data_IF_462325474436
#
_entry.id   IF_462325474436
#
_cell.length_a   1.000
_cell.length_b   1.000
_cell.length_c   1.000
_cell.angle_alpha   90.00
_cell.angle_beta   90.00
_cell.angle_gamma   90.00
#
_symmetry.space_group_name_H-M   'P 1'
#
loop_
_entity.id
_entity.type
_entity.pdbx_description
1 polymer ?
#
# COMPACT_ATOMS: atom_id res chain seq x y z
N UNK A 1 18.97 27.80 21.31
CA UNK A 1 17.81 26.89 20.94
C UNK A 1 17.05 27.69 19.21
N UNK A 2 16.27 28.89 20.09
CA UNK A 2 15.45 29.62 18.89
C UNK A 2 16.75 30.52 17.56
N UNK A 3 17.72 30.62 17.62
CA UNK A 3 19.37 31.08 17.04
C UNK A 3 19.32 29.73 16.30
N UNK A 4 19.31 28.57 16.59
CA UNK A 4 19.41 27.56 15.86
C UNK A 4 19.09 26.96 14.97
N UNK A 5 17.31 26.72 15.69
CA UNK A 5 16.37 26.73 14.40
C UNK A 5 16.26 27.86 13.37
N UNK A 6 16.22 29.21 13.64
CA UNK A 6 16.50 30.01 12.48
C UNK A 6 17.46 30.14 11.48
N UNK A 7 18.71 29.64 12.10
CA UNK A 7 19.88 29.35 11.33
C UNK A 7 19.59 28.07 10.45
N UNK A 8 19.00 26.70 10.74
CA UNK A 8 18.82 25.57 10.60
C UNK A 8 17.97 25.85 9.56
N UNK A 9 16.71 26.41 9.50
CA UNK A 9 15.75 26.14 8.63
C UNK A 9 15.74 27.17 7.63
N UNK A 10 16.98 28.79 7.84
CA UNK A 10 16.99 29.62 7.16
C UNK A 10 17.87 29.11 5.92
N UNK A 11 19.12 27.75 6.21
CA UNK A 11 20.23 27.43 5.47
C UNK A 11 19.68 26.16 4.84
N UNK A 12 18.62 25.27 5.27
CA UNK A 12 18.41 24.13 4.98
C UNK A 12 18.88 23.06 5.53
N UNK A 13 19.67 23.53 6.41
CA UNK A 13 20.92 22.42 7.52
C UNK A 13 20.44 21.83 8.48
N UNK A 14 20.06 19.94 7.94
CA UNK A 14 19.72 19.09 7.83
C UNK A 14 20.28 18.46 9.56
N UNK A 15 21.75 18.78 9.44
CA UNK A 15 22.28 18.45 10.50
C UNK A 15 22.18 19.06 11.94
N UNK A 16 21.11 19.68 11.62
CA UNK A 16 21.13 20.66 13.31
C UNK A 16 19.50 20.70 13.85
N UNK A 17 19.19 20.20 12.95
CA UNK A 17 17.32 20.32 12.92
C UNK A 17 17.25 19.05 12.50
N UNK A 18 16.88 17.94 14.39
CA UNK A 18 16.33 17.13 13.77
C UNK A 18 14.77 17.20 13.22
N UNK A 19 14.53 15.50 12.28
CA UNK A 19 13.48 15.29 11.89
C UNK A 19 12.28 15.51 12.62
N UNK A 20 11.81 14.96 13.55
CA UNK A 20 10.56 15.03 15.05
C UNK A 20 10.40 16.79 15.23
N UNK A 21 11.64 17.37 15.41
CA UNK A 21 11.84 18.32 15.57
C UNK A 21 11.05 19.70 14.24
N UNK A 22 12.05 19.15 13.32
CA UNK A 22 11.31 19.83 11.84
C UNK A 22 9.66 19.84 11.67
N UNK A 23 9.25 18.48 11.84
CA UNK A 23 7.88 18.12 11.33
C UNK A 23 7.12 18.91 12.22
N UNK A 24 7.30 19.15 13.64
CA UNK A 24 6.48 19.68 14.68
C UNK A 24 6.27 21.13 14.22
N UNK A 25 7.77 22.16 13.68
CA UNK A 25 7.70 22.95 13.84
C UNK A 25 6.84 23.40 12.01
N UNK A 26 7.40 22.75 11.22
CA UNK A 26 6.22 22.34 10.36
C UNK A 26 4.23 22.99 10.40
N UNK A 27 4.00 21.71 11.51
CA UNK A 27 2.64 22.38 12.17
C UNK A 27 2.31 23.57 12.44
N UNK A 28 3.59 24.28 13.20
CA UNK A 28 3.14 25.52 13.58
C UNK A 28 3.32 26.57 12.83
N UNK A 29 4.27 26.10 11.92
CA UNK A 29 4.37 27.17 10.42
C UNK A 29 3.07 28.09 10.83
N UNK A 30 3.68 29.59 10.48
CA UNK A 30 2.12 30.43 10.31
C UNK A 30 1.96 30.59 8.72
N UNK A 31 0.97 30.84 8.64
CA UNK A 31 0.52 31.02 6.68
C UNK A 31 1.09 32.32 6.11
N UNK A 32 1.36 32.31 5.21
CA UNK A 32 1.40 33.64 4.60
C UNK A 32 0.83 34.87 4.86
N UNK A 33 -0.68 34.72 5.14
CA UNK A 33 -1.65 35.49 5.45
C UNK A 33 -1.30 36.19 7.47
N UNK A 34 -1.04 34.90 8.55
CA UNK A 34 -0.38 35.08 9.40
C UNK A 34 0.89 35.91 9.62
N UNK A 35 1.80 35.77 8.75
CA UNK A 35 3.13 36.44 8.96
C UNK A 35 2.56 37.31 9.06
N UNK A 36 2.33 38.09 7.94
CA UNK A 36 1.70 39.93 7.65
C UNK A 36 0.78 40.24 8.65
N UNK A 37 0.24 39.33 9.42
CA UNK A 37 -0.59 39.87 10.59
C UNK A 37 0.06 39.96 11.76
N UNK A 38 1.16 39.03 12.30
CA UNK A 38 2.39 38.66 12.87
C UNK A 38 3.15 40.35 12.65
N UNK A 39 3.87 40.69 11.70
CA UNK A 39 4.27 41.69 11.29
C UNK A 39 4.42 42.92 12.03
N UNK A 40 2.75 43.10 11.64
CA UNK A 40 2.09 44.14 11.80
C UNK A 40 2.15 44.43 12.96
N UNK A 41 1.47 43.86 13.67
CA UNK A 41 1.12 43.39 15.18
C UNK A 41 2.62 43.86 16.11
N UNK A 42 3.42 42.84 15.82
CA UNK A 42 4.49 42.87 16.25
C UNK A 42 5.42 44.52 16.17
N UNK A 43 5.15 45.04 15.27
CA UNK A 43 5.58 46.63 15.09
C UNK A 43 5.06 47.49 15.57
N UNK A 44 3.85 47.39 15.79
CA UNK A 44 3.00 48.41 16.28
C UNK A 44 2.92 48.24 18.26
N UNK A 45 3.74 47.25 18.36
CA UNK A 45 4.00 46.47 20.02
C UNK A 45 5.53 46.35 20.07
N UNK A 46 6.06 47.38 19.61
CA UNK A 46 7.68 47.20 19.99
C UNK A 46 8.61 46.63 21.32
N UNK A 47 7.80 47.22 22.35
CA UNK A 47 7.78 47.75 23.18
C UNK A 47 7.32 46.26 24.28
N UNK A 48 6.60 45.57 23.73
CA UNK A 48 6.20 44.62 24.47
C UNK A 48 7.39 43.14 24.89
N UNK A 49 7.13 42.58 25.84
CA UNK A 49 7.79 41.47 26.17
C UNK A 49 6.71 40.39 25.89
N UNK A 50 7.39 39.36 24.85
CA UNK A 50 6.84 38.24 24.75
C UNK A 50 7.16 36.77 25.25
N UNK A 51 6.08 36.27 25.65
CA UNK A 51 6.47 34.60 26.12
C UNK A 51 7.22 34.31 24.79
N UNK A 52 8.01 32.50 25.68
CA UNK A 52 8.90 31.91 25.02
C UNK A 52 7.94 31.43 23.69
N UNK A 53 7.09 31.22 23.86
CA UNK A 53 5.77 30.41 22.26
C UNK A 53 5.63 31.47 21.53
N UNK A 54 5.26 32.53 22.18
CA UNK A 54 5.41 34.01 20.80
C UNK A 54 6.19 34.08 20.19
N UNK A 55 7.11 34.50 21.24
CA UNK A 55 8.22 34.66 20.36
C UNK A 55 9.28 33.64 19.15
N UNK A 56 9.19 32.42 19.63
CA UNK A 56 9.25 31.41 19.06
C UNK A 56 8.58 31.63 17.33
N UNK A 57 6.86 32.02 17.70
CA UNK A 57 6.43 32.17 16.13
C UNK A 57 6.68 33.37 15.54
N UNK A 58 7.27 34.54 16.28
CA UNK A 58 7.26 35.56 15.95
C UNK A 58 8.81 35.57 14.80
N UNK A 59 9.53 34.85 15.16
CA UNK A 59 11.19 34.10 15.11
C UNK A 59 10.64 33.87 13.66
N UNK A 60 10.23 33.07 13.68
CA UNK A 60 9.42 31.72 12.36
C UNK A 60 9.16 32.72 11.78
N UNK A 61 7.88 33.95 11.50
CA UNK A 61 7.45 34.04 10.46
C UNK A 61 8.66 35.35 9.95
N UNK A 62 9.26 35.68 10.84
CA UNK A 62 10.39 36.20 10.19
C UNK A 62 11.81 36.14 9.07
N UNK A 63 11.31 34.26 8.88
CA UNK A 63 11.93 33.11 8.01
C UNK A 63 11.29 33.43 7.13
N UNK A 64 11.90 34.28 5.97
CA UNK A 64 11.50 33.69 4.39
C UNK A 64 11.58 32.49 4.38
N UNK A 65 10.08 32.42 3.23
CA UNK A 65 9.69 31.34 2.91
C UNK A 65 10.12 29.83 3.77
N UNK A 66 9.80 29.88 5.37
CA UNK A 66 9.98 29.27 6.46
C UNK A 66 9.09 27.56 6.19
N UNK A 67 7.99 27.94 5.49
CA UNK A 67 7.47 26.62 5.19
C UNK A 67 7.48 25.71 3.99
N UNK A 68 8.11 26.34 2.97
CA UNK A 68 8.87 25.63 2.02
C UNK A 68 10.04 24.78 2.24
N UNK A 69 10.94 25.84 3.25
CA UNK A 69 11.76 25.50 4.02
C UNK A 69 11.61 24.16 4.97
N UNK A 70 11.24 24.79 5.55
CA UNK A 70 10.43 23.41 6.54
C UNK A 70 9.99 21.70 5.82
N UNK A 71 9.48 22.33 5.03
CA UNK A 71 8.39 21.08 3.40
C UNK A 71 9.93 20.54 2.72
N UNK A 72 10.76 21.34 2.42
CA UNK A 72 11.97 20.68 1.77
C UNK A 72 12.64 19.66 2.78
N UNK A 73 12.97 20.50 4.09
CA UNK A 73 13.62 19.44 5.68
C UNK A 73 12.96 18.44 5.47
N UNK A 74 11.29 18.26 6.19
CA UNK A 74 10.58 17.36 6.15
C UNK A 74 11.03 16.14 4.94
N UNK A 75 10.30 16.50 4.25
CA UNK A 75 10.43 15.54 2.76
C UNK A 75 11.76 14.96 2.58
N UNK A 76 13.08 15.82 2.59
CA UNK A 76 14.00 15.20 1.91
C UNK A 76 14.70 13.78 2.84
N UNK A 77 14.47 14.13 4.19
CA UNK A 77 14.39 13.31 5.36
C UNK A 77 13.71 11.88 5.42
N UNK A 78 12.01 12.42 5.07
CA UNK A 78 11.36 11.00 5.25
C UNK A 78 11.38 10.35 3.85
N UNK A 79 11.83 10.77 2.66
CA UNK A 79 11.80 10.07 1.45
C UNK A 79 12.24 8.74 1.48
N UNK A 80 13.70 8.41 2.07
CA UNK A 80 13.93 7.31 1.78
C UNK A 80 13.17 6.31 2.48
N UNK A 81 12.32 6.71 3.91
CA UNK A 81 11.19 5.80 4.63
C UNK A 81 10.04 5.49 4.14
N UNK A 82 9.32 6.58 3.25
CA UNK A 82 8.29 6.57 2.61
C UNK A 82 8.84 5.49 1.27
N UNK A 83 9.98 5.56 0.71
CA UNK A 83 10.14 4.76 -0.66
C UNK A 83 10.40 3.23 -0.22
N UNK A 84 11.27 2.88 1.07
CA UNK A 84 10.97 1.72 1.80
C UNK A 84 9.56 0.68 1.76
N UNK A 85 8.96 1.69 2.76
CA UNK A 85 7.55 1.45 2.67
C UNK A 85 6.91 1.05 1.44
N UNK A 86 6.97 2.18 0.44
CA UNK A 86 6.38 1.16 -0.85
C UNK A 86 6.79 0.16 -1.41
N UNK A 87 8.09 0.12 -1.13
CA UNK A 87 8.76 -0.94 -1.65
C UNK A 87 8.43 -2.36 -1.09
N UNK A 88 8.63 -2.66 0.07
CA UNK A 88 7.83 -3.35 0.72
C UNK A 88 6.49 -3.82 0.69
N UNK A 89 5.59 -2.83 0.48
CA UNK A 89 4.24 -3.13 -0.16
C UNK A 89 4.10 -3.51 -1.24
N UNK A 90 4.84 -3.11 -2.50
CA UNK A 90 5.23 -3.66 -3.46
C UNK A 90 5.46 -5.30 -3.61
N UNK A 91 6.50 -5.35 -3.01
CA UNK A 91 7.15 -6.92 -2.70
C UNK A 91 6.31 -7.88 -2.45
N UNK A 92 5.29 -7.13 -1.26
CA UNK A 92 4.33 -8.03 -0.83
C UNK A 92 3.02 -8.46 -1.94
N UNK A 93 2.98 -7.84 -2.61
CA UNK A 93 1.96 -7.85 -4.04
C UNK A 93 2.68 -8.78 -4.52
N UNK A 94 3.93 -8.93 -5.08
CA UNK A 94 4.80 -9.91 -6.18
C UNK A 94 4.54 -10.98 -5.58
N UNK A 95 5.31 -10.91 -4.29
CA UNK A 95 5.43 -12.63 -3.59
C UNK A 95 3.92 -13.32 -3.81
N UNK A 96 2.48 -12.57 -3.06
CA UNK A 96 1.34 -13.16 -3.10
C UNK A 96 0.81 -13.75 -4.82
N UNK A 97 1.32 -12.84 -5.54
CA UNK A 97 0.88 -12.67 -7.05
C UNK A 97 1.35 -14.40 -7.57
N UNK A 98 2.50 -14.31 -6.93
CA UNK A 98 3.75 -15.52 -7.57
C UNK A 98 2.90 -16.95 -6.93
N UNK A 99 3.21 -16.75 -5.82
CA UNK A 99 2.74 -18.34 -4.83
C UNK A 99 1.46 -18.24 -5.42
N UNK A 100 0.25 -17.53 -5.54
CA UNK A 100 -1.04 -17.88 -6.39
C UNK A 100 -0.82 -18.52 -7.32
N UNK A 101 0.27 -18.48 -8.41
CA UNK A 101 0.17 -18.95 -9.62
C UNK A 101 1.00 -19.98 -9.65
N UNK A 102 1.71 -20.41 -8.51
CA UNK A 102 2.91 -21.93 -8.60
C UNK A 102 2.03 -22.72 -7.58
N UNK A 103 0.93 -22.47 -6.46
CA UNK A 103 0.50 -23.26 -6.20
C UNK A 103 -0.13 -24.03 -6.39
N UNK A 104 0.12 -25.58 -6.61
CA UNK A 104 -0.20 -26.59 -7.38
C UNK A 104 -1.30 -27.25 -6.61
N UNK A 105 -1.19 -27.27 -5.23
CA UNK A 105 -2.51 -27.30 -4.60
C UNK A 105 -4.03 -26.76 -4.84
N UNK A 106 -3.40 -25.28 -4.52
CA UNK A 106 -4.73 -24.65 -5.53
C UNK A 106 -5.14 -25.03 -6.78
N UNK A 107 -4.65 -24.94 -7.68
CA UNK A 107 -5.00 -25.61 -9.14
C UNK A 107 -5.77 -27.03 -8.83
N UNK A 108 -5.46 -27.94 -7.70
CA UNK A 108 -6.07 -28.64 -7.81
C UNK A 108 -7.68 -28.62 -6.87
N UNK A 109 -7.34 -27.56 -6.10
CA UNK A 109 -8.65 -27.31 -5.46
C UNK A 109 -9.98 -26.31 -6.72
N UNK A 110 -9.09 -25.96 -7.46
CA UNK A 110 -10.14 -25.02 -8.19
C UNK A 110 -10.63 -26.15 -9.14
N UNK A 111 -9.60 -27.23 -9.78
CA UNK A 111 -10.40 -28.29 -10.64
C UNK A 111 -11.10 -29.16 -9.71
N UNK A 112 -10.58 -29.72 -8.92
CA UNK A 112 -12.14 -30.69 -8.23
C UNK A 112 -13.02 -29.98 -7.96
N UNK A 113 -13.41 -28.84 -7.81
CA UNK A 113 -14.30 -27.99 -7.51
C UNK A 113 -15.45 -27.90 -9.19
N UNK A 114 -13.97 -27.48 -9.80
CA UNK A 114 -14.62 -27.28 -11.56
C UNK A 114 -15.69 -28.93 -12.17
N UNK A 115 -15.27 -29.87 -11.22
CA UNK A 115 -15.38 -30.71 -11.64
C UNK A 115 -16.91 -31.46 -10.99
N UNK A 116 -16.71 -31.41 -9.52
CA UNK A 116 -17.85 -31.00 -9.17
C UNK A 116 -19.18 -30.56 -9.03
N UNK A 117 -18.74 -29.01 -9.66
CA UNK A 117 -19.97 -28.72 -10.24
C UNK A 117 -20.63 -28.77 -11.68
N UNK A 118 -19.49 -29.59 -12.46
CA UNK A 118 -20.23 -30.06 -14.22
C UNK A 118 -20.90 -31.20 -13.97
N UNK A 119 -20.19 -32.11 -12.54
CA UNK A 119 -21.54 -33.11 -11.94
C UNK A 119 -22.24 -33.27 -11.66
N UNK A 120 -22.70 -32.14 -10.75
CA UNK A 120 -23.73 -31.58 -10.41
C UNK A 120 -24.86 -30.69 -11.72
N UNK A 121 -24.02 -30.56 -12.27
CA UNK A 121 -25.63 -29.79 -13.68
C UNK A 121 -25.60 -30.32 -14.69
N UNK A 122 -24.48 -31.34 -15.06
CA UNK A 122 -24.76 -32.62 -16.14
C UNK A 122 -25.48 -33.54 -16.10
N UNK A 123 -26.79 -33.52 -15.40
CA UNK A 123 -27.67 -34.68 -15.63
C UNK A 123 -28.80 -34.82 -16.45
N UNK A 124 -28.83 -33.20 -17.46
CA UNK A 124 -29.65 -32.70 -18.09
C UNK A 124 -28.73 -32.74 -19.92
N UNK A 125 -29.59 -34.19 -20.29
CA UNK A 125 -28.54 -33.73 -22.28
C UNK A 125 -28.20 -32.58 -22.87
N UNK A 126 -29.04 -31.34 -22.42
CA UNK A 126 -29.12 -29.76 -23.21
C UNK A 126 -27.59 -28.51 -22.69
N UNK A 127 -27.26 -29.40 -21.85
CA UNK A 127 -26.50 -28.16 -20.50
C UNK A 127 -25.11 -28.08 -21.00
N UNK A 128 -24.17 -26.82 -20.95
CA UNK A 128 -22.97 -26.29 -21.76
C UNK A 128 -22.45 -26.74 -20.47
N UNK A 129 -20.93 -27.91 -20.35
CA UNK A 129 -19.80 -28.17 -19.66
C UNK A 129 -19.36 -27.04 -19.43
N UNK A 130 -19.06 -26.60 -18.63
CA UNK A 130 -18.81 -24.98 -17.60
C UNK A 130 -17.24 -25.38 -18.25
N UNK A 131 -16.32 -24.59 -18.68
CA UNK A 131 -15.03 -24.64 -18.96
C UNK A 131 -14.44 -23.89 -17.57
N UNK A 132 -15.20 -23.01 -16.81
CA UNK A 132 -14.19 -22.09 -15.84
C UNK A 132 -15.38 -21.27 -14.66
N UNK A 133 -14.85 -20.49 -14.11
CA UNK A 133 -15.51 -19.39 -13.18
C UNK A 133 -14.28 -18.43 -12.16
N UNK A 134 -15.17 -17.63 -11.76
CA UNK A 134 -14.05 -16.45 -11.53
C UNK A 134 -14.19 -16.83 -9.88
N UNK A 135 -12.28 -16.98 -9.97
CA UNK A 135 -12.06 -17.55 -8.14
C UNK A 135 -12.23 -16.99 -7.58
N UNK A 136 -12.35 -15.38 -7.63
CA UNK A 136 -13.04 -14.75 -6.38
C UNK A 136 -14.70 -15.47 -6.61
N UNK A 137 -15.21 -16.09 -6.67
CA UNK A 137 -16.55 -16.75 -6.53
C UNK A 137 -16.49 -17.84 -5.59
N UNK A 138 -15.34 -18.28 -5.32
CA UNK A 138 -15.06 -19.73 -4.60
C UNK A 138 -15.80 -19.91 -3.48
N UNK A 139 -15.76 -18.87 -2.26
CA UNK A 139 -16.35 -18.87 -0.97
C UNK A 139 -18.08 -19.00 -1.29
N UNK A 140 -18.57 -18.58 -2.54
CA UNK A 140 -20.36 -18.59 -3.11
C UNK A 140 -20.30 -19.97 -3.95
N UNK A 141 -19.46 -20.28 -4.26
CA UNK A 141 -19.80 -21.67 -5.20
C UNK A 141 -19.63 -22.75 -3.87
N UNK A 142 -19.06 -22.57 -3.16
CA UNK A 142 -18.69 -23.59 -2.38
C UNK A 142 -19.57 -23.48 -0.91
N UNK A 143 -20.38 -22.46 -0.98
CA UNK A 143 -21.86 -22.59 -0.04
C UNK A 143 -23.18 -23.61 -0.46
N UNK A 144 -22.99 -23.91 -1.55
CA UNK A 144 -24.19 -24.20 -2.28
C UNK A 144 -24.49 -25.37 -1.74
N UNK A 145 -25.53 -25.83 -1.31
CA UNK A 145 -26.22 -26.97 -0.85
C UNK A 145 -25.91 -28.33 -2.01
N UNK A 146 -25.92 -29.48 -1.35
CA UNK A 146 -25.59 -30.44 -2.53
C UNK A 146 -26.79 -31.44 -2.17
N UNK A 147 -26.69 -32.20 -3.15
CA UNK A 147 -28.18 -33.57 -2.62
C UNK A 147 -27.28 -34.41 -1.22
N UNK A 148 -28.68 -34.38 -0.28
CA UNK A 148 -28.10 -35.15 0.78
C UNK A 148 -27.33 -34.01 2.09
N UNK A 149 -27.90 -33.01 2.29
CA UNK A 149 -27.51 -31.55 3.07
C UNK A 149 -25.84 -31.18 3.40
N UNK A 150 -25.38 -31.80 2.45
CA UNK A 150 -23.87 -31.41 2.60
C UNK A 150 -23.96 -30.11 1.81
N UNK A 151 -22.62 -29.60 1.66
CA UNK A 151 -22.06 -28.47 0.77
C UNK A 151 -20.79 -28.86 0.12
N UNK A 152 -20.93 -27.81 -1.32
CA UNK A 152 -19.50 -28.25 -2.10
C UNK A 152 -18.55 -28.14 -1.38
N UNK A 153 -17.71 -27.21 -0.60
CA UNK A 153 -17.31 -27.13 0.34
C UNK A 153 -17.24 -28.79 1.39
N UNK A 154 -17.93 -28.79 2.20
CA UNK A 154 -17.53 -30.39 3.22
C UNK A 154 -17.07 -31.64 1.77
N UNK A 155 -17.49 -31.38 1.21
CA UNK A 155 -17.30 -32.51 -0.56
C UNK A 155 -16.10 -32.45 -0.76
N UNK A 156 -15.50 -31.12 -1.01
CA UNK A 156 -13.90 -30.56 -1.78
C UNK A 156 -13.19 -31.35 -0.32
N UNK A 157 -13.30 -30.61 0.76
CA UNK A 157 -12.42 -31.05 2.26
C UNK A 157 -12.48 -32.12 2.08
N UNK A 158 -13.43 -33.28 2.39
CA UNK A 158 -13.36 -34.65 1.99
C UNK A 158 -12.33 -35.84 0.99
N UNK A 159 -12.51 -34.87 0.03
CA UNK A 159 -11.93 -35.06 -1.46
C UNK A 159 -10.45 -35.11 -1.04
N UNK A 160 -9.84 -33.98 -0.38
CA UNK A 160 -8.81 -33.23 -0.81
C UNK A 160 -7.50 -34.55 0.56
N UNK A 161 -8.45 -34.10 1.52
CA UNK A 161 -8.08 -35.28 2.57
C UNK A 161 -7.30 -36.75 2.17
N UNK A 162 -8.82 -36.94 1.71
CA UNK A 162 -8.34 -38.76 1.00
C UNK A 162 -7.67 -38.91 0.07
N UNK A 163 -7.90 -38.02 -0.81
CA UNK A 163 -6.55 -38.11 -2.58
C UNK A 163 -5.24 -36.95 -2.65
N UNK A 164 -5.36 -36.11 -1.36
CA UNK A 164 -4.55 -35.23 -1.85
C UNK A 164 -3.74 -34.75 -0.28
N UNK A 165 -3.68 -35.52 0.59
CA UNK A 165 -2.82 -35.18 1.91
C UNK A 165 -1.67 -34.56 1.96
N UNK A 166 -0.95 -34.76 1.04
CA UNK A 166 0.46 -34.35 0.75
C UNK A 166 1.19 -32.85 0.32
N UNK A 167 -0.62 -32.33 -0.18
CA UNK A 167 -0.76 -31.05 -0.06
C UNK A 167 -0.92 -29.75 0.82
N UNK A 168 0.31 -29.23 1.19
CA UNK A 168 0.66 -28.11 1.75
C UNK A 168 0.59 -26.86 1.73
N UNK A 169 1.52 -26.87 0.04
CA UNK A 169 1.50 -25.12 0.36
C UNK A 169 0.96 -23.84 0.28
N UNK A 170 -0.88 -24.73 0.24
CA UNK A 170 -1.64 -23.66 0.46
C UNK A 170 -1.70 -22.61 1.80
N UNK A 171 -1.47 -24.07 2.74
CA UNK A 171 -1.09 -23.07 4.38
C UNK A 171 -0.20 -22.03 4.20
N UNK A 172 0.74 -21.98 3.29
CA UNK A 172 1.67 -21.00 2.84
C UNK A 172 1.45 -19.91 2.41
N UNK A 173 0.11 -19.77 1.97
CA UNK A 173 -0.54 -18.92 0.91
C UNK A 173 -1.09 -17.84 2.00
N UNK A 174 -1.59 -17.93 3.42
CA UNK A 174 -2.33 -17.09 3.69
C UNK A 174 -1.85 -16.32 4.34
N UNK A 175 -0.56 -16.30 5.12
CA UNK A 175 -0.09 -15.04 5.44
C UNK A 175 0.93 -14.18 4.15
N UNK A 176 1.00 -14.56 3.48
CA UNK A 176 1.14 -14.01 2.53
C UNK A 176 0.12 -12.72 1.59
N UNK A 177 -0.81 -13.39 1.34
CA UNK A 177 -1.97 -13.04 1.06
C UNK A 177 -2.56 -11.88 1.65
N UNK A 178 -2.72 -12.12 3.05
CA UNK A 178 -3.55 -11.39 4.01
C UNK A 178 -2.51 -10.65 4.34
N UNK A 179 -0.98 -10.10 4.12
CA UNK A 179 -0.26 -8.89 4.53
C UNK A 179 -0.79 -8.33 3.03
N UNK A 180 -0.96 -8.91 1.66
CA UNK A 180 -1.28 -7.94 0.34
C UNK A 180 -1.89 -7.59 0.72
N UNK A 181 -3.22 -8.21 1.32
CA UNK A 181 -5.12 -7.53 1.51
C UNK A 181 -4.56 -6.04 2.03
N UNK A 182 -3.59 -6.13 3.63
CA UNK A 182 -3.76 -4.77 4.42
C UNK A 182 -3.73 -3.81 3.08
N UNK A 183 -2.95 -3.29 2.27
CA UNK A 183 -2.80 -1.95 2.14
C UNK A 183 -3.73 -1.91 0.27
N UNK A 184 -4.71 -1.26 0.22
CA UNK A 184 -4.54 -0.78 -1.27
C UNK A 184 -4.00 -0.60 -1.90
N UNK A 185 -4.17 -1.10 -3.37
CA UNK A 185 -3.03 -1.06 -4.52
C UNK A 185 -2.54 0.72 -4.96
N UNK A 186 -3.94 1.18 -4.78
CA UNK A 186 -4.03 2.21 -5.36
C UNK A 186 -3.46 3.70 -4.87
N UNK A 187 -3.30 3.14 -2.85
CA UNK A 187 -2.82 3.98 -2.20
C UNK A 187 -1.34 4.08 -2.40
N UNK A 188 -0.61 3.10 -2.78
CA UNK A 188 0.48 3.02 -3.57
C UNK A 188 1.17 4.00 -4.56
N UNK A 189 0.33 4.16 -5.37
CA UNK A 189 0.36 5.57 -6.18
C UNK A 189 0.13 6.91 -5.86
N UNK A 190 -0.77 6.71 -5.62
CA UNK A 190 -0.88 7.75 -4.73
C UNK A 190 0.36 8.82 -3.61
N UNK A 191 1.19 7.81 -3.09
CA UNK A 191 2.14 7.81 -1.95
C UNK A 191 3.12 8.40 -2.77
N UNK A 192 3.29 7.85 -4.21
CA UNK A 192 4.21 7.68 -5.13
C UNK A 192 3.66 9.39 -5.76
N UNK A 193 2.85 9.96 -5.78
CA UNK A 193 2.68 11.12 -6.33
C UNK A 193 2.83 12.10 -5.56
N UNK A 194 2.54 11.81 -4.29
CA UNK A 194 3.26 12.92 -2.71
C UNK A 194 4.49 12.77 -2.66
N UNK A 195 5.26 11.82 -2.81
CA UNK A 195 6.66 11.87 -3.51
C UNK A 195 7.47 12.89 -4.42
N UNK A 196 6.54 12.69 -5.76
CA UNK A 196 7.19 13.68 -6.57
C UNK A 196 6.41 14.49 -6.76
N UNK A 197 5.16 15.35 -5.93
CA UNK A 197 5.40 17.00 -6.06
C UNK A 197 6.20 17.01 -4.44
N UNK A 198 6.26 16.17 -3.73
CA UNK A 198 7.30 16.75 -2.83
C UNK A 198 8.87 17.34 -3.54
N UNK A 199 9.02 16.42 -4.44
CA UNK A 199 10.10 16.74 -5.30
C UNK A 199 10.25 18.00 -6.21
N UNK A 200 9.08 18.14 -6.16
CA UNK A 200 8.72 19.52 -7.02
C UNK A 200 8.99 20.83 -6.50
N UNK A 201 8.10 20.58 -4.64
CA UNK A 201 8.65 21.71 -4.13
C UNK A 201 10.21 21.63 -3.89
N UNK A 202 10.67 20.41 -3.51
CA UNK A 202 12.04 21.15 -3.05
C UNK A 202 13.07 21.52 -4.33
N UNK A 203 12.73 21.41 -5.88
CA UNK A 203 13.31 21.78 -6.92
C UNK A 203 13.05 23.09 -7.05
N UNK A 204 11.49 23.48 -6.36
CA UNK A 204 11.26 25.14 -6.73
C UNK A 204 11.91 26.05 -5.68
N UNK A 205 11.81 25.68 -4.55
CA UNK A 205 12.95 26.30 -3.62
C UNK A 205 14.36 26.19 -3.79
N UNK A 206 15.19 24.75 -4.67
CA UNK A 206 16.14 25.29 -5.05
C UNK A 206 16.29 26.24 -5.78
N UNK A 207 15.52 26.94 -6.40
CA UNK A 207 15.50 27.77 -7.62
C UNK A 207 15.04 29.23 -6.71
N UNK A 208 14.19 29.55 -5.70
CA UNK A 208 14.32 30.45 -5.10
C UNK A 208 15.48 30.81 -3.86
N UNK A 209 16.15 29.79 -3.77
CA UNK A 209 17.70 30.50 -2.90
C UNK A 209 18.46 30.64 -3.23
N UNK A 210 18.72 32.37 -2.60
CA UNK A 210 19.92 33.46 -2.72
C UNK A 210 21.60 32.53 -3.09
N UNK A 211 21.93 31.80 -2.61
CA UNK A 211 22.70 31.04 -2.62
C UNK A 211 23.11 29.35 -3.22
N UNK A 212 23.85 28.79 -3.46
CA UNK A 212 23.88 27.18 -4.36
C UNK A 212 23.81 26.47 -3.05
N UNK A 213 23.03 25.76 -3.10
CA UNK A 213 22.76 24.50 -2.25
C UNK A 213 23.31 22.83 -2.65
N UNK A 214 24.44 22.87 -3.69
CA UNK A 214 24.69 21.85 -4.08
C UNK A 214 24.66 20.33 -3.23
N UNK A 215 24.31 20.15 -2.14
CA UNK A 215 24.10 18.91 -1.87
C UNK A 215 22.76 18.41 -1.61
N UNK A 216 22.01 19.75 -1.51
CA UNK A 216 20.33 19.42 -1.58
C UNK A 216 19.95 18.87 -3.29
N UNK A 217 20.43 20.01 -4.43
CA UNK A 217 20.69 19.50 -5.36
C UNK A 217 21.24 18.19 -6.01
N UNK A 218 22.38 17.94 -5.90
CA UNK A 218 22.52 16.17 -5.96
C UNK A 218 21.49 15.39 -5.51
N UNK A 219 20.83 15.82 -4.18
CA UNK A 219 19.70 14.80 -3.59
C UNK A 219 18.98 14.58 -3.95
N UNK A 220 18.32 15.77 -4.44
CA UNK A 220 17.32 15.91 -5.38
C UNK A 220 17.29 14.52 -6.55
N UNK A 221 17.80 15.35 -7.47
CA UNK A 221 18.48 13.96 -8.31
C UNK A 221 18.83 12.86 -8.07
N UNK A 222 19.31 12.27 -6.96
CA UNK A 222 19.00 10.93 -6.59
C UNK A 222 17.39 10.86 -6.37
N UNK A 223 17.03 11.27 -5.32
CA UNK A 223 15.34 10.74 -5.38
C UNK A 223 14.49 10.82 -6.32
N UNK A 224 14.35 11.81 -6.99
CA UNK A 224 13.71 11.63 -8.57
C UNK A 224 14.58 10.60 -9.40
N UNK A 225 15.74 10.13 -9.55
CA UNK A 225 16.16 8.59 -10.09
C UNK A 225 15.73 7.39 -9.56
N UNK A 226 15.78 7.53 -7.83
CA UNK A 226 14.90 6.15 -7.32
C UNK A 226 13.42 6.57 -7.35
N UNK A 227 12.61 7.62 -7.22
CA UNK A 227 11.34 7.97 -7.61
C UNK A 227 10.89 6.58 -9.00
N UNK A 228 11.39 7.39 -9.92
CA UNK A 228 11.39 6.76 -11.43
C UNK A 228 11.50 5.29 -11.32
N UNK A 229 12.78 4.69 -10.77
CA UNK A 229 12.89 3.60 -10.28
C UNK A 229 11.58 2.58 -9.62
N UNK A 230 11.40 3.19 -9.00
CA UNK A 230 10.03 2.58 -7.94
C UNK A 230 8.41 2.72 -8.96
N UNK A 231 8.27 3.59 -9.86
CA UNK A 231 7.36 3.47 -11.04
C UNK A 231 7.34 2.64 -11.81
N UNK A 232 8.63 2.41 -12.16
CA UNK A 232 8.93 0.84 -13.20
C UNK A 232 8.68 -0.43 -12.74
N UNK A 233 9.41 0.12 -10.93
CA UNK A 233 8.52 -1.71 -10.75
C UNK A 233 7.25 -1.31 -10.20
N UNK A 234 6.43 -0.50 -10.07
CA UNK A 234 4.96 -0.41 -10.05
C UNK A 234 4.26 -1.37 -10.82
N UNK A 235 4.83 -0.50 -12.11
CA UNK A 235 4.24 -0.60 -13.39
C UNK A 235 4.29 -2.53 -13.59
N UNK A 236 5.51 -3.08 -13.41
CA UNK A 236 5.98 -4.27 -13.24
C UNK A 236 5.27 -4.98 -12.59
N UNK A 237 4.63 -4.84 -10.83
CA UNK A 237 4.20 -5.54 -10.42
C UNK A 237 2.27 -5.86 -10.70
N UNK A 238 2.05 -4.64 -11.41
CA UNK A 238 0.83 -4.00 -11.99
C UNK A 238 0.35 -5.17 -12.99
N UNK A 239 1.57 -5.55 -13.84
CA UNK A 239 1.48 -6.33 -15.36
C UNK A 239 1.59 -7.72 -14.83
N UNK A 240 2.29 -8.27 -13.38
CA UNK A 240 2.07 -9.85 -12.75
C UNK A 240 0.83 -9.57 -12.48
N UNK A 241 0.04 -8.49 -11.52
CA UNK A 241 -0.78 -9.00 -10.90
C UNK A 241 -2.23 -9.32 -12.18
N UNK A 242 -2.13 -8.06 -13.18
CA UNK A 242 -2.97 -8.29 -13.88
C UNK A 242 -2.69 -9.85 -14.79
N UNK A 243 -1.93 -10.51 -15.02
CA UNK A 243 -1.30 -11.58 -15.13
C UNK A 243 -1.76 -12.88 -14.55
N UNK A 244 -1.70 -12.74 -13.45
CA UNK A 244 -2.08 -13.57 -12.30
C UNK A 244 -3.77 -13.40 -12.24
N UNK A 245 -4.36 -12.80 -12.16
CA UNK A 245 -5.98 -12.54 -12.03
C UNK A 245 -6.60 -12.64 -13.27
N UNK A 246 -5.75 -12.77 -14.63
CA UNK A 246 -6.33 -13.83 -15.58
C UNK A 246 -5.94 -14.80 -15.86
N UNK A 247 -5.10 -15.31 -14.93
CA UNK A 247 -4.50 -17.03 -15.13
C UNK A 247 -6.00 -17.54 -14.10
N UNK A 248 -6.21 -16.47 -13.02
CA UNK A 248 -7.44 -17.15 -12.33
C UNK A 248 -8.67 -16.86 -12.28
N UNK A 249 -8.87 -16.71 -13.94
CA UNK A 249 -9.96 -16.77 -14.58
C UNK A 249 -10.84 -14.99 -14.14
N UNK A 250 -10.30 -14.38 -13.35
CA UNK A 250 -10.84 -12.97 -13.24
C UNK A 250 -10.92 -12.06 -14.21
N UNK A 251 -12.30 -11.47 -14.09
CA UNK A 251 -12.46 -10.59 -15.53
C UNK A 251 -11.31 -8.77 -14.86
N UNK A 252 -10.41 -8.86 -15.90
CA UNK A 252 -9.56 -7.35 -15.76
C UNK A 252 -10.11 -6.23 -15.97
N UNK A 253 -10.06 -5.71 -14.80
CA UNK A 253 -10.20 -3.91 -14.67
C UNK A 253 -9.68 -3.04 -16.11
N UNK A 254 -11.11 -2.43 -16.38
CA UNK A 254 -10.87 -1.79 -17.75
C UNK A 254 -10.34 -0.12 -17.19
N UNK A 255 -10.00 0.21 -15.83
CA UNK A 255 -9.93 1.72 -15.62
C UNK A 255 -8.60 1.55 -14.53
N UNK A 256 -8.17 2.33 -14.44
CA UNK A 256 -7.03 2.15 -12.76
C UNK A 256 -8.23 2.41 -11.52
N UNK A 257 -8.95 2.85 -11.84
CA UNK A 257 -10.13 2.81 -10.26
C UNK A 257 -10.58 1.85 -9.94
N UNK A 258 -10.65 0.64 -10.96
CA UNK A 258 -11.19 -0.33 -10.98
C UNK A 258 -9.95 -1.58 -10.66
N UNK A 259 -9.13 -1.28 -10.36
CA UNK A 259 -7.91 -1.95 -9.80
C UNK A 259 -7.48 -2.35 -8.15
N UNK A 260 -8.30 -3.39 -7.98
CA UNK A 260 -8.16 -3.51 -6.58
C UNK A 260 -7.88 -4.92 -6.10
N UNK A 261 -6.72 -5.69 -6.46
CA UNK A 261 -6.12 -6.87 -6.07
C UNK A 261 -6.14 -6.94 -4.60
N UNK A 262 -6.11 -6.11 -3.98
CA UNK A 262 -6.31 -6.67 -2.65
C UNK A 262 -7.98 -6.83 -2.14
N UNK A 263 -9.07 -6.73 -2.69
CA UNK A 263 -9.74 -7.30 -2.79
C UNK A 263 -10.16 -8.91 -3.27
N UNK A 264 -9.32 -9.53 -4.19
CA UNK A 264 -9.50 -10.40 -4.63
C UNK A 264 -8.16 -11.14 -3.66
N UNK A 265 -7.56 -10.84 -3.03
CA UNK A 265 -6.13 -11.69 -1.89
C UNK A 265 -7.20 -11.71 -0.73
N UNK A 266 -7.74 -10.64 -0.42
CA UNK A 266 -9.08 -11.15 1.18
C UNK A 266 -9.84 -12.20 0.74
N UNK A 267 -10.33 -12.37 -0.53
CA UNK A 267 -11.48 -13.08 -0.61
C UNK A 267 -10.87 -14.59 -0.73
N UNK A 268 -9.54 -14.35 -1.74
CA UNK A 268 -8.97 -16.19 -1.71
C UNK A 268 -9.06 -16.19 -0.30
N UNK A 269 -8.21 -15.52 0.15
CA UNK A 269 -7.48 -15.92 1.97
C UNK A 269 -8.78 -16.71 2.31
N UNK A 270 -9.77 -15.67 2.78
CA UNK A 270 -11.17 -16.10 3.62
C UNK A 270 -11.58 -17.22 3.27
N UNK A 271 -11.83 -17.88 1.62
CA UNK A 271 -12.22 -18.93 1.34
C UNK A 271 -11.03 -20.04 1.74
N UNK A 272 -9.47 -19.81 1.60
CA UNK A 272 -8.59 -20.55 2.14
C UNK A 272 -8.70 -21.40 3.21
N UNK A 273 -8.78 -20.44 4.15
CA UNK A 273 -9.42 -20.37 6.02
C UNK A 273 -10.45 -20.96 6.27
N UNK A 274 -11.09 -20.68 5.41
CA UNK A 274 -12.39 -21.35 6.03
C UNK A 274 -12.47 -23.03 5.46
N UNK A 275 -11.71 -23.14 4.27
CA UNK A 275 -11.30 -24.67 3.65
C UNK A 275 -10.90 -25.92 4.97
N UNK A 276 -9.48 -24.87 5.29
CA UNK A 276 -9.11 -25.08 6.54
C UNK A 276 -9.88 -25.99 8.01
N UNK A 277 -10.83 -24.76 8.12
CA UNK A 277 -11.46 -25.15 9.41
C UNK A 277 -12.42 -26.11 9.01
N UNK A 278 -13.07 -26.56 8.23
CA UNK A 278 -13.45 -27.54 7.92
C UNK A 278 -12.87 -28.71 7.42
N UNK A 279 -11.67 -28.81 7.23
CA UNK A 279 -10.59 -30.26 7.55
C UNK A 279 -10.57 -30.36 8.52
N UNK A 280 -10.12 -29.80 9.74
CA UNK A 280 -10.11 -29.77 11.30
C UNK A 280 -11.18 -30.85 11.70
N UNK A 281 -12.56 -29.69 11.77
CA UNK A 281 -13.39 -30.07 12.78
C UNK A 281 -14.28 -31.10 12.61
N UNK A 282 -14.47 -32.04 10.91
CA UNK A 282 -14.55 -33.11 10.44
C UNK A 282 -13.48 -34.76 11.22
N UNK A 283 -12.29 -33.66 11.71
CA UNK A 283 -11.06 -34.96 12.21
C UNK A 283 -11.75 -34.87 13.79
N UNK A 284 -12.45 -33.58 14.27
CA UNK A 284 -12.87 -34.35 15.96
C UNK A 284 -13.97 -34.82 16.29
N UNK A 285 -14.71 -35.02 15.13
CA UNK A 285 -16.01 -35.65 15.04
C UNK A 285 -16.14 -37.04 15.10
N UNK A 286 -14.67 -37.92 14.63
CA UNK A 286 -14.45 -38.58 13.94
C UNK A 286 -13.55 -39.78 15.20
N UNK A 287 -13.12 -38.84 15.78
CA UNK A 287 -12.10 -39.77 17.17
C UNK A 287 -13.45 -39.88 18.33
#
# INVERSE_FOLDING_TARGET
MLTTVWFSVGRLDMTVLPLERASLVLDSVPSAADVERIRRFTTAHSNTQWTEAEQFIIDLAGIERAEEKLHTMVHTSTFNDSMNTINEQLDAYLNAAELVQESEQLKLIVQTILTLLNHLNGSTMYEKVVGGFCTSQLSEVCSAPIAGGCTVLQTVSAFIRDRAPYATDVDNLVEPLTTAAKTPFLSIYDSLLQLDMGNQRVQFELVQLDFEHPVLAARLGEMRRRLGEMVEKLVRVKDQLLAMLSYMGEALPRTQSEFHPEVYFSKLCGFLTSLHLHSELDIEVEN
#
